data_IF_668944818101
#
_entry.id   IF_668944818101
#
_cell.length_a   1.000
_cell.length_b   1.000
_cell.length_c   1.000
_cell.angle_alpha   90.00
_cell.angle_beta   90.00
_cell.angle_gamma   90.00
#
_symmetry.space_group_name_H-M   'P 1'
#
loop_
_entity.id
_entity.type
_entity.pdbx_description
1 polymer ?
#
# COMPACT_ATOMS: atom_id res chain seq x y z
N UNK A 1 1.97 -16.51 -30.03
CA UNK A 1 2.34 -17.06 -28.61
C UNK A 1 1.37 -16.75 -28.07
N UNK A 2 -0.35 -16.77 -28.05
CA UNK A 2 -1.16 -15.56 -26.66
C UNK A 2 -0.44 -16.02 -25.47
N UNK A 3 -0.43 -14.97 -24.85
CA UNK A 3 -0.48 -15.37 -23.24
C UNK A 3 -1.80 -16.39 -22.61
N UNK A 4 -1.31 -17.16 -21.89
CA UNK A 4 -2.86 -18.23 -21.25
C UNK A 4 -3.69 -17.16 -20.47
N UNK A 5 -4.91 -17.51 -20.91
CA UNK A 5 -5.67 -16.76 -19.95
C UNK A 5 -6.21 -17.67 -18.61
N UNK A 6 -5.41 -18.59 -18.54
CA UNK A 6 -5.29 -19.47 -17.07
C UNK A 6 -4.85 -19.02 -15.79
N UNK A 7 -6.47 -18.62 -14.61
CA UNK A 7 -5.90 -18.07 -13.63
C UNK A 7 -4.69 -18.37 -12.95
N UNK A 8 -3.78 -17.52 -12.23
CA UNK A 8 -2.83 -17.91 -11.64
C UNK A 8 -2.95 -18.98 -10.46
N UNK A 9 -1.90 -19.92 -10.72
CA UNK A 9 -2.29 -21.01 -9.80
C UNK A 9 -2.06 -20.99 -8.43
N UNK A 10 -2.70 -20.09 -7.56
CA UNK A 10 -2.26 -19.66 -6.29
C UNK A 10 -2.22 -21.06 -5.39
N UNK A 11 -1.68 -22.08 -5.79
CA UNK A 11 -1.60 -23.34 -4.65
C UNK A 11 -0.36 -23.37 -4.35
N UNK A 12 0.72 -22.64 -5.26
CA UNK A 12 1.73 -22.70 -4.95
C UNK A 12 2.11 -21.55 -4.29
N UNK A 13 1.90 -21.01 -3.91
CA UNK A 13 2.00 -19.56 -2.71
C UNK A 13 1.88 -19.64 -1.48
N UNK A 14 3.44 -19.35 -0.68
CA UNK A 14 3.95 -19.50 0.61
C UNK A 14 2.75 -18.00 0.81
N UNK A 15 1.85 -17.61 2.20
CA UNK A 15 1.65 -16.90 2.40
C UNK A 15 2.05 -16.48 4.29
N UNK A 16 2.93 -15.56 4.51
CA UNK A 16 3.28 -14.84 5.91
C UNK A 16 2.84 -13.85 6.35
N UNK A 17 2.15 -13.76 7.89
CA UNK A 17 1.48 -12.63 7.89
C UNK A 17 2.07 -11.88 9.29
N UNK A 18 2.64 -10.93 9.65
CA UNK A 18 3.19 -10.02 11.23
C UNK A 18 2.51 -11.25 12.38
N UNK A 19 3.84 -11.27 13.30
CA UNK A 19 3.34 -11.70 14.44
C UNK A 19 2.02 -10.58 15.36
N UNK A 20 1.51 -11.01 16.06
CA UNK A 20 0.65 -9.23 16.51
C UNK A 20 1.65 -8.29 17.35
N UNK A 21 2.83 -8.66 18.10
CA UNK A 21 3.51 -7.60 18.48
C UNK A 21 4.46 -6.88 18.03
N UNK A 22 4.45 -7.38 16.23
CA UNK A 22 5.18 -6.59 15.20
C UNK A 22 4.00 -6.03 14.43
N UNK A 23 2.39 -5.68 14.60
CA UNK A 23 1.80 -5.32 14.07
C UNK A 23 1.36 -3.75 14.11
N UNK A 24 1.07 -2.63 13.64
CA UNK A 24 0.68 -1.56 13.62
C UNK A 24 -0.58 -0.94 12.99
N UNK A 25 -1.06 -0.09 13.83
CA UNK A 25 -2.23 0.41 13.75
C UNK A 25 -2.61 0.41 12.61
N UNK A 26 -3.62 0.84 11.33
CA UNK A 26 -3.69 1.40 10.00
C UNK A 26 -2.78 0.74 9.01
N UNK A 27 -2.26 -0.41 9.63
CA UNK A 27 -1.27 -1.33 8.79
C UNK A 27 -1.33 -2.67 8.70
N UNK A 28 -1.45 -3.00 7.75
CA UNK A 28 -1.17 -4.61 7.09
C UNK A 28 -0.01 -4.84 6.38
N UNK A 29 0.38 -6.35 6.80
CA UNK A 29 1.41 -6.50 5.75
C UNK A 29 1.17 -8.11 5.76
N UNK A 30 1.75 -8.71 4.67
CA UNK A 30 1.69 -9.65 4.07
C UNK A 30 3.26 -10.19 3.17
N UNK A 31 3.68 -11.05 3.64
CA UNK A 31 4.73 -11.72 2.66
C UNK A 31 4.49 -12.78 1.78
N UNK A 32 4.87 -12.90 0.57
CA UNK A 32 4.41 -13.69 -0.55
C UNK A 32 5.80 -14.44 -0.84
N UNK A 33 5.95 -15.86 -1.18
CA UNK A 33 6.63 -16.63 -2.02
C UNK A 33 6.44 -17.91 -2.57
N UNK A 34 6.57 -17.74 -3.34
CA UNK A 34 6.35 -18.66 -4.89
C UNK A 34 6.85 -19.63 -5.29
N UNK A 35 7.13 -20.67 -5.46
CA UNK A 35 7.49 -21.94 -5.49
C UNK A 35 7.83 -22.31 -6.82
N UNK A 36 6.96 -21.36 -7.83
CA UNK A 36 7.42 -21.46 -9.24
C UNK A 36 6.98 -19.82 -9.59
N UNK A 37 8.62 -19.54 -10.67
CA UNK A 37 9.03 -18.31 -10.60
C UNK A 37 7.94 -17.39 -11.52
N UNK A 38 7.00 -17.27 -11.79
CA UNK A 38 5.95 -16.86 -12.83
C UNK A 38 4.45 -16.51 -12.41
N UNK A 39 4.54 -15.34 -12.91
CA UNK A 39 3.13 -14.57 -13.00
C UNK A 39 3.11 -14.07 -14.28
N UNK A 40 1.98 -14.63 -14.95
CA UNK A 40 1.27 -14.06 -16.28
C UNK A 40 0.53 -12.98 -15.77
N UNK A 41 0.59 -12.12 -15.77
CA UNK A 41 -0.11 -10.90 -15.72
C UNK A 41 -1.48 -10.49 -14.33
N UNK A 42 -0.91 -10.50 -13.33
CA UNK A 42 -1.47 -9.91 -12.12
C UNK A 42 -2.45 -8.49 -12.00
N UNK A 43 -3.93 -8.82 -12.18
CA UNK A 43 -4.82 -7.34 -12.39
C UNK A 43 -4.63 -6.66 -10.55
N UNK A 44 -3.95 -6.06 -9.99
CA UNK A 44 -4.23 -5.60 -8.59
C UNK A 44 -5.53 -4.85 -8.58
N UNK A 45 -6.13 -5.80 -7.68
CA UNK A 45 -7.80 -5.44 -7.49
C UNK A 45 -8.04 -3.93 -6.71
N UNK A 46 -8.42 -3.79 -6.87
CA UNK A 46 -8.59 -1.71 -6.26
C UNK A 46 -8.88 -2.17 -4.55
N UNK A 47 -8.34 -1.81 -3.60
CA UNK A 47 -8.38 -1.82 -2.63
C UNK A 47 -8.32 -0.08 -1.70
N UNK A 48 -9.95 -0.19 -0.44
CA UNK A 48 -9.23 1.52 -0.21
C UNK A 48 -7.81 1.36 0.61
N UNK A 49 -6.70 1.48 0.07
CA UNK A 49 -5.41 1.43 0.92
C UNK A 49 -4.60 1.94 -0.12
N UNK A 50 -3.26 2.68 -0.07
CA UNK A 50 -2.11 2.60 -0.60
C UNK A 50 -1.60 1.42 -0.57
N UNK A 51 -1.04 0.59 -1.47
CA UNK A 51 -0.60 -0.14 -1.33
C UNK A 51 1.46 -0.36 -1.56
N UNK A 52 2.20 -0.55 -0.98
CA UNK A 52 3.64 -0.60 -1.06
C UNK A 52 3.64 -1.87 -1.40
N UNK A 53 4.83 -2.44 -2.56
CA UNK A 53 5.01 -3.77 -2.77
C UNK A 53 6.26 -3.56 -2.76
N UNK A 54 7.14 -3.81 -1.94
CA UNK A 54 8.95 -4.29 -1.87
C UNK A 54 9.06 -5.70 -2.31
N UNK A 55 9.82 -5.86 -3.59
CA UNK A 55 10.21 -6.49 -4.76
C UNK A 55 11.77 -7.02 -3.59
N UNK A 56 11.59 -8.45 -3.07
CA UNK A 56 12.70 -9.16 -2.57
C UNK A 56 13.49 -10.80 -3.15
N UNK A 57 13.06 -10.47 -4.67
CA UNK A 57 13.50 -11.34 -5.78
C UNK A 57 15.00 -10.96 -5.87
N UNK A 58 15.77 -11.56 -6.17
CA UNK A 58 17.42 -11.63 -6.69
C UNK A 58 17.62 -11.39 -8.06
N UNK A 59 16.44 -11.90 -8.72
CA UNK A 59 15.90 -11.81 -10.07
C UNK A 59 15.78 -10.22 -11.22
N UNK A 60 15.68 -10.86 -12.37
CA UNK A 60 14.35 -9.56 -13.09
C UNK A 60 13.57 -9.13 -12.90
N UNK A 61 12.90 -9.24 -11.18
CA UNK A 61 12.16 -8.45 -10.37
C UNK A 61 10.16 -8.57 -11.49
N UNK A 62 9.63 -7.45 -10.48
CA UNK A 62 8.28 -7.34 -10.47
C UNK A 62 8.27 -6.02 -11.66
N UNK A 63 7.79 -6.33 -13.17
CA UNK A 63 7.54 -5.05 -13.81
C UNK A 63 6.03 -4.87 -13.33
N UNK A 64 5.78 -3.61 -13.60
CA UNK A 64 4.30 -2.80 -13.26
C UNK A 64 4.15 -2.67 -14.48
N UNK A 65 2.75 -1.95 -14.63
CA UNK A 65 2.03 -1.01 -15.66
C UNK A 65 0.73 -0.35 -14.99
N UNK A 66 1.16 0.76 -14.92
CA UNK A 66 -0.35 1.66 -14.75
C UNK A 66 -0.63 2.65 -15.66
N UNK A 67 -1.92 2.98 -16.33
CA UNK A 67 -2.10 4.23 -17.31
C UNK A 67 -0.95 5.24 -18.50
N UNK A 68 -0.06 3.89 -18.66
CA UNK A 68 0.68 3.83 -19.45
C UNK A 68 2.29 4.32 -19.15
N UNK A 69 2.26 4.37 -17.74
CA UNK A 69 3.38 3.67 -17.12
C UNK A 69 3.94 2.97 -16.93
N UNK A 70 5.28 2.35 -17.05
CA UNK A 70 5.60 1.23 -16.86
C UNK A 70 7.01 1.25 -15.97
N UNK A 71 7.31 0.59 -14.64
CA UNK A 71 8.27 0.44 -14.27
C UNK A 71 8.92 -1.09 -13.48
N UNK A 72 9.75 -1.09 -13.03
CA UNK A 72 10.48 -2.32 -12.61
C UNK A 72 10.50 -2.18 -10.79
N UNK A 73 10.55 -3.10 -9.89
CA UNK A 73 11.03 -3.55 -8.91
C UNK A 73 9.79 -3.24 -7.89
N UNK A 74 10.24 -2.22 -6.93
CA UNK A 74 9.33 -2.22 -5.55
C UNK A 74 8.47 -0.71 -6.30
N UNK A 75 7.38 -0.51 -5.61
CA UNK A 75 6.67 0.33 -5.91
C UNK A 75 5.55 0.30 -5.11
N UNK A 76 4.51 2.01 -5.32
CA UNK A 76 3.33 2.64 -4.71
C UNK A 76 2.44 2.34 -5.42
N UNK A 77 1.60 1.72 -5.06
CA UNK A 77 0.20 2.22 -5.55
C UNK A 77 -0.96 2.98 -4.50
N UNK A 78 -1.52 3.64 -5.26
CA UNK A 78 -2.81 4.53 -4.72
C UNK A 78 -3.87 3.52 -4.31
N UNK A 79 -4.83 4.96 -3.85
CA UNK A 79 -6.67 3.55 -3.68
C UNK A 79 -7.09 3.75 -4.64
N UNK A 80 -6.68 3.97 -5.77
CA UNK A 80 -7.75 3.68 -6.66
C UNK A 80 -7.05 3.16 -7.96
N UNK A 81 -5.81 2.44 -7.87
CA UNK A 81 -4.49 2.72 -8.85
C UNK A 81 -5.02 2.17 -10.40
N UNK A 82 -6.20 2.40 -10.81
CA UNK A 82 -6.99 1.84 -11.82
C UNK A 82 -6.46 0.26 -12.72
N UNK A 83 -6.47 0.50 -13.94
CA UNK A 83 -5.52 -1.38 -14.06
C UNK A 83 -4.53 -1.20 -13.95
N UNK A 84 -3.96 -1.28 -12.84
CA UNK A 84 -2.50 -1.68 -12.43
C UNK A 84 -2.52 -3.52 -12.93
N UNK A 85 -1.21 -3.62 -13.51
CA UNK A 85 -1.28 -4.68 -14.01
C UNK A 85 0.58 -5.19 -13.72
N UNK A 86 0.36 -6.35 -12.52
CA UNK A 86 2.14 -6.62 -12.52
C UNK A 86 2.29 -8.21 -13.55
N UNK A 87 3.78 -8.19 -13.53
CA UNK A 87 3.92 -9.18 -14.09
C UNK A 87 5.32 -9.35 -14.07
N UNK A 88 6.10 -10.71 -14.41
CA UNK A 88 7.40 -11.06 -14.03
C UNK A 88 7.95 -12.55 -12.90
N UNK A 89 9.17 -11.99 -13.02
CA UNK A 89 9.53 -13.30 -11.85
C UNK A 89 9.42 -12.79 -10.28
N UNK A 90 8.59 -13.39 -9.56
CA UNK A 90 8.44 -13.06 -7.93
C UNK A 90 8.63 -14.28 -7.58
N UNK A 91 9.88 -14.23 -6.71
CA UNK A 91 9.70 -15.27 -5.91
C UNK A 91 9.40 -15.14 -4.93
N UNK A 92 10.03 -14.03 -4.06
CA UNK A 92 9.63 -13.21 -2.84
C UNK A 92 9.07 -11.67 -2.68
N UNK A 93 7.78 -11.29 -2.47
CA UNK A 93 7.62 -9.53 -2.12
C UNK A 93 7.15 -9.84 -0.64
N UNK A 94 7.48 -8.64 -0.17
CA UNK A 94 6.53 -7.70 0.80
C UNK A 94 5.27 -6.98 0.58
N UNK A 95 4.36 -7.24 0.59
CA UNK A 95 3.48 -5.91 0.42
C UNK A 95 2.63 -5.62 2.00
N UNK A 96 2.83 -4.13 1.65
CA UNK A 96 2.46 -3.09 2.66
C UNK A 96 1.19 -2.41 2.21
N UNK A 97 -0.05 -2.59 3.01
CA UNK A 97 -1.47 -1.80 3.13
C UNK A 97 -1.14 -0.69 3.76
N UNK A 98 -1.71 0.20 3.73
CA UNK A 98 -1.12 1.37 4.42
C UNK A 98 -3.06 2.20 4.41
N UNK A 99 -3.75 2.36 5.25
CA UNK A 99 -4.96 2.83 5.67
C UNK A 99 -4.38 4.31 5.21
N UNK A 100 -5.37 5.60 4.52
CA UNK A 100 -5.02 6.41 3.72
C UNK A 100 -3.97 7.49 5.56
N UNK A 101 -4.88 7.48 6.30
CA UNK A 101 -4.22 8.39 7.65
C UNK A 101 -2.92 8.21 7.60
N UNK A 102 -2.30 6.98 7.78
CA UNK A 102 -1.03 6.15 7.53
C UNK A 102 -0.29 6.79 6.70
N UNK A 103 -0.57 6.56 5.29
CA UNK A 103 0.15 6.78 4.09
C UNK A 103 0.32 8.19 3.78
N UNK A 104 -0.28 9.28 3.88
CA UNK A 104 -0.50 10.33 4.42
C UNK A 104 1.47 10.83 5.40
N UNK A 105 1.21 9.82 6.44
CA UNK A 105 2.40 9.88 7.24
C UNK A 105 3.90 9.58 6.32
N UNK A 106 3.46 8.38 5.77
CA UNK A 106 5.00 7.42 5.40
C UNK A 106 5.13 8.06 3.83
N UNK A 107 4.04 8.36 3.23
CA UNK A 107 4.86 8.73 1.70
C UNK A 107 5.35 9.66 1.53
N UNK A 108 5.07 11.07 2.33
CA UNK A 108 5.90 12.47 1.72
C UNK A 108 4.63 13.30 1.36
N UNK A 109 3.50 13.48 0.73
CA UNK A 109 2.40 13.99 0.06
C UNK A 109 1.46 14.39 0.29
N UNK A 110 0.65 15.00 0.96
CA UNK A 110 -0.96 15.47 0.37
C UNK A 110 -0.72 15.38 -0.88
N UNK A 111 -2.32 14.90 -1.47
CA UNK A 111 -2.73 15.00 -3.36
C UNK A 111 -1.72 14.45 -3.97
N UNK A 112 -1.69 13.18 -4.75
CA UNK A 112 -2.74 12.65 -5.33
C UNK A 112 -3.20 11.24 -4.96
N UNK A 113 -3.31 10.42 -4.16
CA UNK A 113 -3.85 9.10 -3.86
C UNK A 113 -4.65 8.14 -4.70
N UNK A 114 -5.41 9.39 -5.82
CA UNK A 114 -6.44 9.20 -6.98
C UNK A 114 -6.02 7.94 -8.15
N UNK A 115 -4.55 6.87 -7.92
CA UNK A 115 -4.59 5.84 -8.28
C UNK A 115 -3.02 6.01 -8.86
N UNK A 116 -1.99 6.83 -8.80
CA UNK A 116 -0.49 6.69 -9.14
C UNK A 116 -0.07 5.09 -9.21
N UNK A 117 0.83 5.21 -9.76
CA UNK A 117 1.83 3.90 -9.42
C UNK A 117 3.02 4.63 -9.67
N UNK A 118 3.77 5.14 -8.47
CA UNK A 118 5.43 5.34 -8.56
C UNK A 118 6.53 4.32 -7.98
N UNK A 119 7.25 4.66 -9.09
CA UNK A 119 8.83 3.78 -7.69
C UNK A 119 8.76 4.01 -6.32
N UNK A 120 9.40 2.87 -5.73
CA UNK A 120 9.47 3.15 -4.19
C UNK A 120 10.80 3.84 -4.18
N UNK A 121 12.13 4.20 -4.83
CA UNK A 121 13.13 5.09 -4.87
C UNK A 121 12.14 6.51 -4.96
N UNK A 122 11.72 6.77 -6.06
CA UNK A 122 11.40 7.88 -5.93
C UNK A 122 9.92 8.64 -4.93
N UNK A 123 9.43 7.66 -4.02
CA UNK A 123 9.04 8.57 -2.95
C UNK A 123 9.74 8.24 -1.56
N UNK A 124 10.91 7.11 -1.31
CA UNK A 124 11.67 7.43 0.00
C UNK A 124 13.03 7.75 -0.95
N UNK A 125 13.42 8.08 -1.74
CA UNK A 125 14.98 8.64 -1.81
C UNK A 125 15.88 7.44 -1.07
N UNK A 126 16.94 8.09 -0.94
CA UNK A 126 18.17 7.37 -0.79
C UNK A 126 17.83 6.23 0.35
N UNK A 127 16.08 6.52 1.12
CA UNK A 127 15.95 5.39 2.47
C UNK A 127 15.67 3.78 1.58
N UNK A 128 15.07 4.10 0.24
CA UNK A 128 14.72 3.04 -0.68
C UNK A 128 15.62 2.00 -0.46
N UNK A 129 16.97 2.35 -1.28
CA UNK A 129 17.78 0.98 -2.05
C UNK A 129 18.31 0.22 -0.44
N UNK A 130 18.80 1.34 0.99
CA UNK A 130 18.97 0.80 2.11
C UNK A 130 18.04 0.10 2.79
N UNK A 131 16.81 0.33 3.00
CA UNK A 131 15.67 -0.37 3.26
C UNK A 131 15.39 -2.07 2.74
N UNK A 132 15.11 -1.80 0.84
CA UNK A 132 15.33 -2.91 0.62
C UNK A 132 16.81 -4.10 0.64
N UNK A 133 17.94 -3.65 0.48
CA UNK A 133 18.94 -4.26 0.69
C UNK A 133 18.42 -4.91 2.50
N UNK A 134 18.58 -4.55 3.43
CA UNK A 134 17.96 -4.21 4.56
C UNK A 134 17.09 -6.18 4.30
N UNK A 135 16.16 -5.31 3.79
CA UNK A 135 15.05 -6.86 4.25
C UNK A 135 15.19 -7.71 3.17
N UNK A 136 15.70 -7.80 2.07
CA UNK A 136 16.59 -8.65 1.09
C UNK A 136 17.69 -9.68 1.88
N UNK A 137 18.18 -9.05 2.82
CA UNK A 137 19.25 -9.70 3.93
C UNK A 137 18.74 -10.52 4.77
N UNK A 138 17.37 -10.12 5.26
CA UNK A 138 16.56 -10.82 6.67
C UNK A 138 16.19 -12.19 6.17
N UNK A 139 16.92 -13.11 7.08
CA UNK A 139 16.51 -14.63 7.02
C UNK A 139 15.16 -15.22 6.93
N UNK A 140 14.59 -14.53 7.50
CA UNK A 140 13.11 -14.92 8.02
C UNK A 140 12.49 -13.84 7.65
N UNK A 141 11.08 -14.29 7.66
CA UNK A 141 9.70 -13.40 7.30
C UNK A 141 9.45 -12.60 8.71
N UNK A 142 9.83 -13.08 9.96
CA UNK A 142 9.63 -12.40 11.25
C UNK A 142 10.56 -10.94 11.26
N UNK A 143 11.64 -11.42 10.91
CA UNK A 143 12.76 -10.42 10.92
C UNK A 143 12.43 -9.27 9.33
N UNK A 144 11.90 -9.63 8.12
CA UNK A 144 11.76 -8.92 7.56
C UNK A 144 10.14 -8.04 7.84
N UNK A 145 9.21 -8.51 8.73
CA UNK A 145 8.13 -7.70 9.17
C UNK A 145 8.77 -6.31 10.36
N UNK A 146 9.82 -6.72 10.82
CA UNK A 146 9.91 -5.88 11.98
C UNK A 146 10.92 -5.02 11.56
N UNK A 147 11.63 -5.48 10.68
CA UNK A 147 12.81 -3.73 9.68
C UNK A 147 11.38 -3.41 8.86
N UNK A 148 10.57 -3.53 8.25
CA UNK A 148 9.21 -3.09 7.64
C UNK A 148 8.41 -2.05 8.76
N UNK A 149 8.24 -2.39 10.15
CA UNK A 149 7.71 -1.89 10.32
C UNK A 149 8.38 -1.01 11.52
N UNK A 150 9.71 -1.40 11.42
CA UNK A 150 11.25 -0.29 12.09
C UNK A 150 11.09 0.98 10.89
N UNK A 151 10.89 0.64 9.70
CA UNK A 151 11.57 1.66 8.34
C UNK A 151 9.73 2.33 8.47
N UNK A 152 8.56 2.40 9.35
CA UNK A 152 7.72 2.77 8.87
C UNK A 152 7.07 3.83 10.11
N UNK A 153 7.94 3.31 11.27
CA UNK A 153 8.44 3.99 12.60
C UNK A 153 8.97 4.99 12.16
N UNK A 154 10.32 5.33 12.01
CA UNK A 154 11.08 6.08 11.75
C UNK A 154 10.75 6.71 10.48
N UNK A 155 9.53 6.48 9.78
CA UNK A 155 9.32 7.59 8.50
C UNK A 155 8.12 8.35 8.96
N UNK A 156 6.92 8.11 10.04
CA UNK A 156 6.42 8.58 10.61
C UNK A 156 6.47 9.61 11.80
N UNK A 157 7.84 9.19 12.50
CA UNK A 157 7.98 9.73 14.12
C UNK A 157 8.06 11.35 13.58
N UNK A 158 8.75 11.97 12.77
CA UNK A 158 8.70 13.47 12.53
C UNK A 158 7.50 14.00 11.61
N UNK A 159 6.56 13.38 11.61
CA UNK A 159 5.51 13.97 10.52
C UNK A 159 4.33 13.96 11.30
N UNK A 160 3.43 15.35 11.10
CA UNK A 160 2.26 15.52 11.91
C UNK A 160 1.16 14.68 11.53
N UNK A 161 0.31 14.20 12.60
CA UNK A 161 -0.26 13.00 12.06
C UNK A 161 -1.29 13.36 11.57
N UNK A 162 -2.23 12.99 11.11
CA UNK A 162 -3.68 12.98 10.51
C UNK A 162 -4.65 13.46 11.55
N UNK A 163 -5.96 14.21 11.48
CA UNK A 163 -6.62 14.40 12.36
C UNK A 163 -7.15 13.42 12.63
N UNK A 164 -7.36 13.44 14.27
CA UNK A 164 -7.99 12.23 14.47
C UNK A 164 -9.70 11.91 14.13
N UNK A 165 -10.54 13.17 13.89
CA UNK A 165 -11.27 13.05 13.24
C UNK A 165 -11.55 12.51 11.77
N UNK A 166 -10.47 12.78 10.94
CA UNK A 166 -10.56 12.25 9.54
C UNK A 166 -9.84 10.79 9.70
N UNK A 167 -8.93 10.37 10.40
CA UNK A 167 -8.62 9.01 10.54
C UNK A 167 -10.12 8.02 11.36
N UNK A 168 -10.96 8.65 12.09
CA UNK A 168 -12.05 7.82 12.40
C UNK A 168 -13.25 7.90 11.41
N UNK A 169 -13.71 8.97 10.57
CA UNK A 169 -14.30 8.98 9.46
C UNK A 169 -14.20 8.33 8.58
N UNK A 170 -12.89 8.15 8.11
CA UNK A 170 -12.41 7.63 7.30
C UNK A 170 -12.63 5.66 7.40
N UNK A 171 -12.40 4.92 8.57
CA UNK A 171 -12.21 3.68 8.95
C UNK A 171 -13.65 3.45 9.33
N UNK A 172 -14.82 4.45 9.81
CA UNK A 172 -16.22 4.23 9.15
C UNK A 172 -17.00 4.50 8.05
N UNK A 173 -16.18 4.89 6.97
CA UNK A 173 -16.24 4.87 5.92
C UNK A 173 -15.92 3.50 5.09
N UNK A 174 -14.85 2.95 5.48
CA UNK A 174 -14.50 1.60 5.16
C UNK A 174 -15.65 0.41 5.52
N UNK A 175 -15.73 0.60 6.78
CA UNK A 175 -16.85 -0.54 7.77
C UNK A 175 -18.19 -0.52 7.00
N UNK A 176 -18.74 1.25 7.01
CA UNK A 176 -19.94 0.75 6.45
C UNK A 176 -20.07 0.95 4.24
N UNK A 177 -18.48 0.54 4.14
CA UNK A 177 -18.49 0.17 2.21
C UNK A 177 -19.06 1.16 1.91
N UNK A 178 -18.51 2.33 2.22
CA UNK A 178 -19.41 3.72 1.70
C UNK A 178 -20.91 3.93 1.05
N UNK A 179 -21.73 3.31 2.21
CA UNK A 179 -22.98 3.58 2.34
C UNK A 179 -23.31 4.47 3.65
N UNK A 180 -22.51 5.25 4.40
CA UNK A 180 -22.82 5.85 5.12
C UNK A 180 -22.54 7.46 4.76
N UNK A 181 -23.58 8.22 4.77
CA UNK A 181 -23.90 9.53 4.16
C UNK A 181 -22.76 10.39 4.92
N UNK A 182 -21.81 11.41 4.33
CA UNK A 182 -21.00 12.30 4.44
C UNK A 182 -21.93 13.02 5.73
N UNK A 183 -22.97 13.61 5.55
CA UNK A 183 -23.47 14.56 6.99
C UNK A 183 -23.55 13.70 8.45
N UNK A 184 -24.14 12.31 8.18
CA UNK A 184 -23.71 11.79 9.79
C UNK A 184 -22.50 11.25 9.95
N UNK A 185 -21.73 11.30 9.20
CA UNK A 185 -20.57 11.34 9.36
C UNK A 185 -19.58 12.60 10.09
N UNK A 186 -20.22 13.65 9.21
CA UNK A 186 -19.57 14.72 9.99
C UNK A 186 -20.49 15.27 11.64
N UNK A 187 -21.61 14.93 11.68
CA UNK A 187 -22.26 14.89 12.64
C UNK A 187 -21.40 14.49 13.97
N UNK A 188 -21.36 12.87 13.70
CA UNK A 188 -20.37 12.18 14.66
C UNK A 188 -19.12 12.89 14.98
N UNK A 189 -18.85 13.08 14.37
CA UNK A 189 -17.01 13.94 14.91
C UNK A 189 -17.38 15.50 15.28
N UNK A 190 -18.65 16.38 15.22
CA UNK A 190 -18.63 17.22 15.51
C UNK A 190 -18.57 18.51 14.54
N UNK A 191 -18.10 18.12 13.51
CA UNK A 191 -18.07 19.07 12.33
C UNK A 191 -19.27 19.48 11.70
N UNK A 192 -19.26 20.53 10.70
CA UNK A 192 -19.65 20.88 9.43
C UNK A 192 -19.51 19.39 8.42
N UNK A 193 -20.41 19.66 7.38
CA UNK A 193 -20.09 18.96 6.26
C UNK A 193 -19.30 19.47 5.50
N UNK A 194 -19.06 20.92 5.03
CA UNK A 194 -18.05 21.99 4.08
C UNK A 194 -17.05 21.63 5.26
N UNK A 195 -16.83 21.56 6.36
CA UNK A 195 -15.57 21.54 7.36
C UNK A 195 -14.61 20.29 6.97
N UNK A 196 -15.49 19.37 7.07
CA UNK A 196 -14.95 17.37 6.67
C UNK A 196 -14.53 17.59 5.56
N UNK A 197 -15.48 17.73 4.50
CA UNK A 197 -14.80 18.04 3.24
C UNK A 197 -13.73 18.78 2.92
N UNK A 198 -13.83 19.66 3.27
CA UNK A 198 -12.01 20.67 3.13
C UNK A 198 -10.77 19.75 3.92
N UNK A 199 -11.03 19.34 5.38
CA UNK A 199 -10.21 18.26 5.82
C UNK A 199 -10.13 16.71 5.10
N UNK A 200 -10.60 16.43 4.44
CA UNK A 200 -10.35 15.39 3.78
C UNK A 200 -9.33 15.57 2.36
N UNK A 201 -10.01 16.77 1.72
CA UNK A 201 -9.44 17.15 0.72
C UNK A 201 -7.80 17.66 0.72
N UNK A 202 -7.78 18.46 2.16
CA UNK A 202 -6.40 19.21 2.82
C UNK A 202 -5.58 17.97 2.77
N UNK A 203 -5.65 16.62 3.80
CA UNK A 203 -5.42 15.62 4.65
C UNK A 203 -5.16 14.42 3.83
N UNK A 204 -5.66 14.17 2.85
CA UNK A 204 -5.82 12.76 2.20
C UNK A 204 -6.23 12.71 0.68
N UNK A 205 -6.30 14.09 0.16
CA UNK A 205 -6.08 14.39 -1.65
C UNK A 205 -7.91 13.83 -2.08
N UNK A 206 -8.52 13.61 -1.04
CA UNK A 206 -9.75 12.87 -1.79
C UNK A 206 -10.89 13.99 -1.18
N UNK A 207 -12.10 13.71 -1.81
CA UNK A 207 -13.51 14.23 -1.57
C UNK A 207 -14.35 12.87 -0.69
N UNK A 208 -14.92 12.64 0.89
CA UNK A 208 -15.86 11.99 1.03
C UNK A 208 -17.35 12.03 0.43
N UNK A 209 -17.70 11.21 0.06
CA UNK A 209 -19.21 11.14 -0.92
C UNK A 209 -19.93 10.62 -0.24
#
# INVERSE_FOLDING_TARGET
MLPSDAPPDWTGVDIAVPAPPVRLPGISMAGFRQHVPSFTDIAMVAHPSVTLLIDLSEGEGIQYGAHGRQGHGSFVAGLLPGELRASGRLDECLQIRLEPAVATAVLGWSTDLSGRVESFADVWGRDAERNEEELRAAGSWDERFALAAGMLLRRTAHRRPVDPEVARTWRRTLSGRGRVRVDGLAGEVGWSRKHLSARFTAQLGITPK
#
